data_IF_630592576995
#
_entry.id   IF_630592576995
#
_cell.length_a   1.000
_cell.length_b   1.000
_cell.length_c   1.000
_cell.angle_alpha   90.00
_cell.angle_beta   90.00
_cell.angle_gamma   90.00
#
_symmetry.space_group_name_H-M   'P 1'
#
loop_
_entity.id
_entity.type
_entity.pdbx_description
1 polymer ?
#
# COMPACT_ATOMS: atom_id res chain seq x y z
N UNK A 1 -14.15 29.52 1.73
CA UNK A 1 -14.61 28.44 0.38
C UNK A 1 -16.08 27.54 0.92
N UNK A 2 -16.86 27.64 -0.29
CA UNK A 2 -17.81 26.53 -0.14
C UNK A 2 -17.68 25.31 0.32
N UNK A 3 -18.40 24.40 1.22
CA UNK A 3 -18.56 22.93 1.45
C UNK A 3 -18.84 22.35 0.18
N UNK A 4 -17.87 21.41 -0.57
CA UNK A 4 -18.64 20.45 -1.23
C UNK A 4 -19.88 19.36 -0.93
N UNK A 5 -20.44 18.99 -2.04
CA UNK A 5 -22.02 18.59 -1.80
C UNK A 5 -21.41 16.74 -1.60
N UNK A 6 -22.00 15.89 -0.62
CA UNK A 6 -22.22 14.95 -0.50
C UNK A 6 -21.80 13.94 -1.66
N UNK A 7 -22.82 14.29 -2.68
CA UNK A 7 -22.24 12.98 -4.26
C UNK A 7 -20.45 14.03 -4.21
N UNK A 8 -20.51 14.58 -4.09
CA UNK A 8 -19.14 15.34 -5.01
C UNK A 8 -17.91 14.86 -3.87
N UNK A 9 -18.22 14.68 -2.49
CA UNK A 9 -17.82 14.16 -1.88
C UNK A 9 -17.47 12.46 -1.78
N UNK A 10 -18.54 11.67 -1.75
CA UNK A 10 -18.76 10.12 -2.33
C UNK A 10 -17.79 10.01 -3.49
N UNK A 11 -17.90 10.94 -4.41
CA UNK A 11 -17.24 11.14 -6.04
C UNK A 11 -15.59 10.76 -5.29
N UNK A 12 -14.73 10.60 -4.33
CA UNK A 12 -13.53 11.02 -3.60
C UNK A 12 -13.05 9.58 -3.88
N UNK A 13 -12.26 9.12 -4.44
CA UNK A 13 -12.08 7.22 -4.40
C UNK A 13 -11.51 6.61 -3.34
N UNK A 14 -11.34 7.54 -1.97
CA UNK A 14 -10.64 7.23 -0.64
C UNK A 14 -12.03 7.02 -0.09
N UNK A 15 -13.36 7.79 -0.28
CA UNK A 15 -14.49 8.13 0.31
C UNK A 15 -15.22 7.18 -0.34
N UNK A 16 -15.80 6.65 -1.29
CA UNK A 16 -16.17 6.04 -1.55
C UNK A 16 -15.95 4.31 -1.67
N UNK A 17 -14.24 4.09 -1.72
CA UNK A 17 -13.62 2.66 -1.34
C UNK A 17 -14.05 2.74 0.19
N UNK A 18 -14.39 3.69 1.05
CA UNK A 18 -14.93 3.72 2.53
C UNK A 18 -16.17 2.94 2.57
N UNK A 19 -17.27 3.88 1.67
CA UNK A 19 -18.14 3.23 1.36
C UNK A 19 -18.73 2.10 0.96
N UNK A 20 -17.74 1.32 0.02
CA UNK A 20 -18.18 -0.40 -0.42
C UNK A 20 -17.00 -1.13 0.45
N UNK A 21 -16.59 -0.23 1.21
CA UNK A 21 -15.70 -1.14 2.36
C UNK A 21 -17.04 -1.60 3.36
N UNK A 22 -17.90 -0.99 3.74
CA UNK A 22 -18.98 -0.81 4.83
C UNK A 22 -19.99 -1.69 4.07
N UNK A 23 -20.45 -1.42 2.91
CA UNK A 23 -21.05 -2.56 2.04
C UNK A 23 -20.58 -4.09 2.29
N UNK A 24 -19.41 -4.59 1.92
CA UNK A 24 -18.90 -5.74 2.01
C UNK A 24 -18.52 -6.12 3.14
N UNK A 25 -18.76 -5.12 4.64
CA UNK A 25 -18.71 -5.75 5.55
C UNK A 25 -20.15 -6.16 6.02
N UNK A 26 -21.20 -5.39 5.86
CA UNK A 26 -22.50 -5.61 5.70
C UNK A 26 -22.90 -7.62 4.69
N UNK A 27 -22.39 -7.44 3.65
CA UNK A 27 -22.94 -8.11 3.23
C UNK A 27 -21.86 -9.80 3.63
N UNK A 28 -20.60 -9.41 4.34
CA UNK A 28 -19.50 -10.63 5.16
C UNK A 28 -19.12 -10.95 3.08
N UNK A 29 -18.90 -9.77 2.39
CA UNK A 29 -17.85 -10.08 1.15
C UNK A 29 -16.26 -9.02 0.74
N UNK A 30 -16.11 -9.22 -0.32
CA UNK A 30 -15.21 -8.38 -0.57
C UNK A 30 -15.25 -8.68 -2.52
N UNK A 31 -16.24 -7.11 -2.51
CA UNK A 31 -16.30 -6.92 -3.87
C UNK A 31 -17.00 -7.85 -4.46
N UNK A 32 -17.83 -8.50 -4.23
CA UNK A 32 -19.55 -9.58 -4.58
C UNK A 32 -18.82 -11.42 -4.50
N UNK A 33 -17.27 -11.20 -3.61
CA UNK A 33 -16.92 -12.64 -3.72
C UNK A 33 -17.40 -13.05 -1.86
N UNK A 34 -17.10 -14.34 -1.82
CA UNK A 34 -17.70 -15.00 -0.59
C UNK A 34 -16.46 -15.86 -0.19
N UNK A 35 -16.80 -15.88 0.76
CA UNK A 35 -15.53 -17.45 1.40
C UNK A 35 -14.41 -17.36 0.73
N UNK A 36 -14.18 -18.64 0.19
CA UNK A 36 -12.31 -18.89 -0.33
C UNK A 36 -12.28 -17.98 -1.31
N UNK A 37 -13.53 -17.67 -2.30
CA UNK A 37 -13.23 -16.28 -3.69
C UNK A 37 -12.27 -15.42 -3.15
N UNK A 38 -13.07 -14.48 -2.06
CA UNK A 38 -12.32 -13.44 -1.25
C UNK A 38 -10.60 -13.83 -2.06
N UNK A 39 -10.10 -14.78 -1.55
CA UNK A 39 -8.75 -14.82 -1.58
C UNK A 39 -8.62 -14.85 -3.61
N UNK A 40 -9.12 -15.14 -4.34
CA UNK A 40 -9.04 -15.32 -5.55
C UNK A 40 -9.17 -13.71 -6.06
N UNK A 41 -10.26 -13.29 -5.37
CA UNK A 41 -10.37 -11.78 -6.13
C UNK A 41 -9.31 -10.57 -5.35
N UNK A 42 -9.05 -11.39 -4.32
CA UNK A 42 -7.62 -10.32 -3.70
C UNK A 42 -6.42 -10.83 -4.20
N UNK A 43 -6.03 -11.51 -4.94
CA UNK A 43 -5.21 -11.82 -5.84
C UNK A 43 -5.38 -11.40 -7.35
N UNK A 44 -6.56 -11.44 -8.20
CA UNK A 44 -6.89 -10.30 -8.96
C UNK A 44 -6.79 -9.18 -8.69
N UNK A 45 -7.16 -8.41 -7.84
CA UNK A 45 -7.20 -6.91 -7.23
C UNK A 45 -5.87 -6.74 -6.95
N UNK A 46 -5.12 -7.86 -6.73
CA UNK A 46 -3.38 -7.26 -6.64
C UNK A 46 -2.91 -7.50 -8.15
N UNK A 47 -3.09 -7.71 -8.51
CA UNK A 47 -2.69 -8.03 -10.25
C UNK A 47 -2.86 -6.74 -10.92
N UNK A 48 -4.17 -6.40 -10.69
CA UNK A 48 -4.89 -4.93 -11.59
C UNK A 48 -4.42 -3.91 -10.69
N UNK A 49 -3.80 -3.50 -9.40
CA UNK A 49 -3.30 -2.68 -9.29
C UNK A 49 -1.76 -2.28 -8.89
N UNK A 50 -0.82 -3.38 -9.80
CA UNK A 50 0.47 -3.76 -9.39
C UNK A 50 1.52 -2.91 -10.16
N UNK A 51 0.25 -2.77 -11.73
CA UNK A 51 1.35 -1.58 -12.56
C UNK A 51 1.14 -0.41 -11.95
N UNK A 52 0.36 0.11 -11.57
CA UNK A 52 0.20 1.38 -10.90
C UNK A 52 0.91 1.72 -9.78
N UNK A 53 0.96 0.43 -8.86
CA UNK A 53 1.96 0.74 -7.69
C UNK A 53 4.05 0.59 -8.00
N UNK A 54 3.90 0.04 -9.28
CA UNK A 54 5.49 0.14 -10.10
C UNK A 54 5.58 0.84 -10.46
N UNK A 55 4.54 1.80 -11.30
CA UNK A 55 4.00 3.40 -11.80
C UNK A 55 4.79 4.57 -10.80
N UNK A 56 4.35 4.27 -9.58
CA UNK A 56 4.39 5.26 -8.84
C UNK A 56 5.65 5.03 -8.37
N UNK A 57 6.37 4.18 -7.52
CA UNK A 57 7.49 4.08 -7.28
C UNK A 57 9.01 4.35 -8.34
N UNK A 58 8.47 4.14 -9.74
CA UNK A 58 9.38 4.72 -10.63
C UNK A 58 8.90 6.05 -10.81
N UNK A 59 8.27 6.78 -10.53
CA UNK A 59 7.96 7.79 -10.54
C UNK A 59 8.47 8.29 -9.12
N UNK A 60 8.43 8.10 -8.31
CA UNK A 60 9.10 8.26 -6.79
C UNK A 60 10.97 8.00 -7.12
N UNK A 61 11.27 7.25 -7.98
CA UNK A 61 12.84 6.84 -8.16
C UNK A 61 13.52 7.66 -8.95
N UNK A 62 12.31 8.32 -9.62
CA UNK A 62 12.45 9.10 -10.94
C UNK A 62 12.99 10.94 -10.59
N UNK A 63 12.07 11.07 -9.48
CA UNK A 63 11.58 12.37 -9.30
C UNK A 63 12.75 12.79 -7.85
N UNK A 64 12.93 11.77 -6.68
CA UNK A 64 13.30 11.81 -5.62
C UNK A 64 14.78 11.19 -5.60
N UNK A 65 15.01 10.50 -6.14
CA UNK A 65 15.97 9.17 -6.07
C UNK A 65 17.23 9.75 -7.41
N UNK A 66 16.68 10.00 -8.46
CA UNK A 66 17.46 10.48 -9.74
C UNK A 66 17.54 9.13 -10.98
N UNK A 67 16.36 8.17 -10.51
CA UNK A 67 16.57 6.77 -11.13
C UNK A 67 17.47 6.17 -10.57
N UNK A 68 17.98 6.32 -9.06
CA UNK A 68 19.28 5.47 -8.96
C UNK A 68 18.76 4.40 -8.02
N UNK A 69 17.23 4.48 -7.78
CA UNK A 69 16.21 2.52 -6.98
C UNK A 69 15.85 2.18 -8.40
N UNK A 70 15.20 0.98 -7.64
CA UNK A 70 14.63 0.02 -8.13
C UNK A 70 13.39 -0.66 -7.63
N UNK A 71 12.31 -0.65 -8.60
CA UNK A 71 10.98 -1.14 -7.86
C UNK A 71 11.07 -2.70 -7.97
N UNK A 72 10.83 -3.18 -7.13
CA UNK A 72 10.08 -4.56 -7.09
C UNK A 72 8.87 -5.18 -6.44
N UNK A 73 8.45 -6.53 -7.06
CA UNK A 73 7.16 -6.98 -6.53
C UNK A 73 7.90 -8.05 -6.09
N UNK A 74 6.85 -8.35 -4.78
CA UNK A 74 6.88 -9.82 -4.50
C UNK A 74 5.07 -10.09 -4.05
N UNK A 75 4.62 -11.00 -5.48
CA UNK A 75 3.22 -11.71 -5.02
C UNK A 75 2.85 -11.95 -4.13
N UNK A 76 1.19 -12.57 -3.36
CA UNK A 76 1.07 -12.40 -3.09
C UNK A 76 1.32 -13.88 -2.03
N UNK A 77 1.67 -13.92 -0.76
CA UNK A 77 1.95 -15.43 -0.24
C UNK A 77 1.12 -15.20 1.42
N UNK A 78 1.83 -16.25 2.11
CA UNK A 78 1.40 -15.97 3.33
C UNK A 78 2.20 -14.93 4.35
N UNK A 79 1.11 -14.70 5.17
CA UNK A 79 1.82 -12.84 5.82
C UNK A 79 2.44 -13.60 7.28
N UNK A 80 1.96 -15.25 7.26
CA UNK A 80 3.18 -15.77 8.63
C UNK A 80 2.00 -15.76 9.84
N UNK A 81 0.71 -15.17 9.63
CA UNK A 81 -0.46 -15.00 10.93
C UNK A 81 -1.61 -15.64 10.44
N UNK A 82 -1.68 -16.59 9.29
CA UNK A 82 -2.83 -17.18 8.49
C UNK A 82 -3.17 -16.17 7.44
N UNK A 83 -2.96 -15.09 7.38
CA UNK A 83 -3.01 -14.24 5.82
C UNK A 83 -2.40 -14.64 4.88
N UNK A 84 -2.77 -13.48 4.06
CA UNK A 84 -1.71 -13.11 2.75
C UNK A 84 -0.95 -11.65 3.08
N UNK A 85 -0.51 -11.30 2.38
CA UNK A 85 0.22 -10.29 2.02
C UNK A 85 1.07 -10.79 0.54
N UNK A 86 0.61 -9.39 -0.29
CA UNK A 86 1.42 -8.90 -1.37
C UNK A 86 2.45 -8.08 -1.28
N UNK A 87 3.59 -7.32 -2.11
CA UNK A 87 4.07 -5.84 -1.78
C UNK A 87 5.26 -5.59 -2.74
N UNK A 88 5.23 -4.19 -3.05
CA UNK A 88 5.79 -3.57 -4.03
C UNK A 88 6.61 -2.52 -3.14
N UNK A 89 8.04 -2.54 -3.29
CA UNK A 89 9.15 -2.47 -2.87
C UNK A 89 10.14 -1.68 -3.88
N UNK A 90 10.91 -0.59 -3.01
CA UNK A 90 11.55 0.39 -4.11
C UNK A 90 12.80 0.85 -2.60
N UNK A 91 14.38 0.41 -3.42
CA UNK A 91 15.42 0.44 -2.36
C UNK A 91 16.08 1.30 -3.54
N UNK A 92 17.28 1.73 -3.19
CA UNK A 92 18.42 2.29 -3.77
C UNK A 92 19.50 2.25 -3.05
N UNK A 93 20.76 2.04 -3.81
CA UNK A 93 22.02 2.37 -2.68
C UNK A 93 22.48 2.28 -1.88
N UNK A 94 22.08 3.72 -1.20
CA UNK A 94 22.44 5.07 -0.13
C UNK A 94 21.39 3.93 0.71
N UNK A 95 20.13 3.69 0.58
CA UNK A 95 19.35 3.06 1.17
C UNK A 95 19.56 1.60 1.88
N UNK A 96 19.97 0.63 1.13
CA UNK A 96 20.59 -0.39 1.94
C UNK A 96 22.13 -0.63 2.14
N UNK A 97 22.80 0.38 2.00
CA UNK A 97 23.74 0.84 2.95
C UNK A 97 23.30 1.31 4.12
N UNK A 98 22.48 1.72 4.89
CA UNK A 98 22.11 2.73 5.68
C UNK A 98 21.62 1.68 6.81
N UNK A 99 21.40 2.39 8.15
CA UNK A 99 21.05 1.84 9.17
C UNK A 99 20.29 2.65 9.82
N UNK A 100 19.25 2.04 11.00
CA UNK A 100 18.70 3.10 11.85
C UNK A 100 19.35 3.79 12.95
N UNK A 101 19.30 4.92 13.24
CA UNK A 101 19.82 5.81 14.35
C UNK A 101 19.23 5.27 15.56
N UNK A 102 18.44 4.24 15.60
CA UNK A 102 17.52 4.28 16.68
C UNK A 102 17.96 2.66 17.29
N UNK A 103 17.44 1.81 15.91
CA UNK A 103 17.87 0.24 15.94
C UNK A 103 19.14 -0.45 16.11
N UNK A 104 20.38 1.15 15.03
CA UNK A 104 21.67 0.21 14.69
C UNK A 104 21.35 -1.00 13.87
N UNK A 105 19.88 -1.72 13.30
CA UNK A 105 19.33 -2.37 12.26
C UNK A 105 19.49 -2.10 10.67
N UNK A 106 19.89 -2.50 9.61
CA UNK A 106 20.01 -2.08 8.34
C UNK A 106 18.39 -1.64 7.95
N UNK A 107 17.96 -0.34 7.56
CA UNK A 107 16.81 0.01 6.94
C UNK A 107 16.08 -0.80 6.29
N UNK A 108 14.58 -1.12 5.99
CA UNK A 108 13.81 -1.77 4.90
C UNK A 108 13.43 -0.67 3.72
N UNK A 109 13.50 -1.45 2.92
CA UNK A 109 13.06 -0.49 1.45
C UNK A 109 11.86 0.17 1.83
N UNK A 110 11.63 1.26 0.94
CA UNK A 110 9.83 1.92 0.89
C UNK A 110 9.26 0.71 0.60
N UNK A 111 8.18 0.35 1.11
CA UNK A 111 6.84 -0.43 0.52
C UNK A 111 6.15 -0.31 1.05
N UNK A 112 4.90 -0.31 -0.41
CA UNK A 112 3.58 -0.34 -0.04
C UNK A 112 2.99 -2.29 0.08
N UNK A 113 2.26 -2.38 0.87
CA UNK A 113 1.95 -3.81 1.04
C UNK A 113 0.59 -3.93 0.62
N UNK A 114 -0.05 -4.84 0.26
CA UNK A 114 -1.56 -5.45 0.07
C UNK A 114 -1.32 -6.60 1.04
N UNK A 115 -2.45 -6.32 2.28
CA UNK A 115 -2.56 -7.50 3.08
C UNK A 115 -4.14 -7.69 3.21
N UNK A 116 -3.71 -9.10 3.60
CA UNK A 116 -5.57 -9.73 3.62
C UNK A 116 -5.09 -11.08 4.94
N UNK A 117 -5.41 -9.91 5.96
CA UNK A 117 -4.89 -10.61 7.43
C UNK A 117 -6.23 -11.77 8.03
N UNK A 118 -5.71 -12.65 8.55
CA UNK A 118 -6.92 -14.21 8.81
C UNK A 118 -8.24 -13.20 9.24
N UNK A 119 -8.95 -13.53 9.64
CA UNK A 119 -10.46 -12.71 10.11
C UNK A 119 -11.17 -12.00 9.62
N UNK A 120 -10.28 -10.93 8.45
CA UNK A 120 -10.71 -9.96 7.94
C UNK A 120 -12.05 -10.42 6.44
N UNK A 121 -12.77 -9.70 6.36
CA UNK A 121 -13.85 -9.44 5.21
C UNK A 121 -13.05 -9.39 3.74
N UNK A 122 -12.23 -8.37 3.61
CA UNK A 122 -11.56 -7.79 2.72
C UNK A 122 -9.85 -7.32 2.61
N UNK A 123 -8.79 -7.38 1.67
CA UNK A 123 -7.74 -6.73 2.12
C UNK A 123 -7.61 -5.14 2.08
N UNK A 124 -6.43 -4.98 2.48
CA UNK A 124 -5.93 -3.33 2.66
C UNK A 124 -4.84 -3.27 1.86
N UNK A 125 -4.41 -1.52 2.30
CA UNK A 125 -3.04 -1.09 1.42
C UNK A 125 -3.08 -0.26 2.66
N UNK A 126 -1.11 -0.66 3.16
CA UNK A 126 -0.12 -0.16 4.09
C UNK A 126 0.66 0.21 3.91
N UNK A 127 1.57 1.22 4.53
CA UNK A 127 2.88 1.43 4.17
C UNK A 127 3.78 0.48 5.02
N UNK A 128 4.78 -0.19 4.74
CA UNK A 128 5.47 -1.09 5.56
C UNK A 128 5.39 -2.73 5.14
N UNK A 129 5.30 -3.77 6.46
CA UNK A 129 4.74 -4.64 5.48
C UNK A 129 3.37 -5.52 6.64
N UNK A 130 4.24 -6.93 6.89
CA UNK A 130 3.12 -7.30 7.52
C UNK A 130 2.34 -6.58 8.78
N UNK A 131 0.54 -6.71 8.84
CA UNK A 131 -0.12 -6.00 9.79
C UNK A 131 -0.28 -7.61 10.92
N UNK A 132 -0.18 -6.62 12.09
CA UNK A 132 -0.50 -7.29 13.53
C UNK A 132 -2.14 -7.62 13.59
N UNK A 133 -2.69 -8.75 12.82
CA UNK A 133 -4.53 -8.59 12.90
C UNK A 133 -5.03 -8.32 14.19
N UNK A 134 -3.72 -8.70 15.57
CA UNK A 134 -4.57 -8.49 16.73
C UNK A 134 -4.11 -7.13 17.44
N UNK A 135 -3.63 -6.25 16.60
CA UNK A 135 -3.80 -4.90 17.04
C UNK A 135 -4.64 -3.98 17.26
N UNK A 136 -4.65 -3.02 18.68
CA UNK A 136 -5.37 -2.15 19.01
C UNK A 136 -6.16 -1.18 17.38
N UNK A 137 -4.99 -0.91 16.57
CA UNK A 137 -5.35 -0.06 15.48
C UNK A 137 -4.80 -0.98 14.45
N UNK A 138 -4.86 -0.59 13.12
CA UNK A 138 -4.28 -0.66 11.97
C UNK A 138 -5.18 0.33 11.61
N UNK A 139 -4.01 1.53 10.68
CA UNK A 139 -4.05 2.41 10.04
C UNK A 139 -4.12 2.08 8.58
N UNK A 140 -4.93 1.58 8.15
CA UNK A 140 -4.95 1.24 6.65
C UNK A 140 -5.73 1.88 5.64
N UNK A 141 -5.67 1.84 4.32
CA UNK A 141 -6.93 1.68 3.31
C UNK A 141 -7.34 0.79 3.19
N UNK A 142 -8.84 0.56 2.88
CA UNK A 142 -9.46 -0.12 1.95
C UNK A 142 -8.96 -1.08 0.79
N UNK A 143 -8.50 -1.79 0.08
CA UNK A 143 -8.15 -2.21 -0.94
C UNK A 143 -9.26 -2.48 -2.01
N UNK A 144 -10.40 -1.50 -2.21
CA UNK A 144 -11.35 -1.48 -3.50
C UNK A 144 -11.53 -1.45 -5.05
N UNK A 145 -10.48 -2.48 -5.73
CA UNK A 145 -10.04 -2.75 -6.56
C UNK A 145 -10.57 -3.77 -7.39
N UNK A 146 -11.28 -3.83 -8.16
CA UNK A 146 -12.34 -4.81 -9.03
C UNK A 146 -11.93 -4.71 -10.84
N UNK A 147 -11.55 -3.51 -10.84
CA UNK A 147 -11.63 -3.30 -12.20
C UNK A 147 -9.79 -2.39 -12.24
N UNK A 148 -9.37 -1.94 -13.79
CA UNK A 148 -8.32 -1.00 -13.66
C UNK A 148 -8.38 -0.09 -13.58
N UNK A 149 -9.95 1.44 -13.94
CA UNK A 149 -9.91 2.62 -13.61
C UNK A 149 -10.34 2.12 -12.15
N UNK A 150 -10.42 1.33 -11.14
CA UNK A 150 -10.53 1.07 -9.73
C UNK A 150 -9.12 1.13 -9.22
N UNK A 151 -8.18 0.57 -9.83
CA UNK A 151 -6.72 0.41 -9.42
C UNK A 151 -6.16 2.37 -9.98
N UNK A 152 -5.99 2.59 -11.33
CA UNK A 152 -5.74 3.68 -11.33
C UNK A 152 -5.90 5.16 -10.18
N UNK A 153 -7.22 5.06 -9.85
CA UNK A 153 -8.35 6.10 -8.80
C UNK A 153 -7.26 5.70 -7.32
N UNK A 154 -6.29 4.57 -7.36
CA UNK A 154 -5.64 4.42 -6.09
C UNK A 154 -4.25 4.89 -6.25
N UNK A 155 -3.50 5.80 -7.39
CA UNK A 155 -2.55 6.34 -7.53
C UNK A 155 -2.26 7.35 -6.64
N UNK A 156 -3.00 8.08 -6.24
CA UNK A 156 -2.79 9.13 -5.35
C UNK A 156 -2.87 8.97 -3.89
N UNK A 157 -3.19 8.10 -3.50
CA UNK A 157 -2.55 6.78 -2.34
C UNK A 157 -1.45 6.37 -2.14
N UNK A 158 -1.67 5.76 -3.61
CA UNK A 158 -0.20 4.86 -3.59
C UNK A 158 1.24 5.98 -3.54
N UNK A 159 0.62 7.16 -4.02
CA UNK A 159 2.17 7.94 -3.91
C UNK A 159 2.08 8.99 -2.47
N UNK A 160 0.70 8.88 -1.75
CA UNK A 160 1.43 9.31 -0.29
C UNK A 160 1.56 8.26 0.90
N UNK A 161 1.17 6.74 0.25
CA UNK A 161 1.89 5.24 1.01
C UNK A 161 3.33 5.66 1.05
N UNK A 162 3.98 5.61 -0.44
CA UNK A 162 5.22 5.81 -0.99
C UNK A 162 5.76 6.90 -0.13
N UNK A 163 5.61 8.21 -0.20
CA UNK A 163 6.26 9.33 0.65
C UNK A 163 6.48 8.93 1.58
N UNK A 164 5.22 8.87 2.20
CA UNK A 164 5.36 8.55 4.04
C UNK A 164 6.48 7.46 4.38
N UNK A 165 6.15 6.47 3.63
CA UNK A 165 7.57 5.23 3.50
C UNK A 165 9.18 6.41 3.60
N UNK A 166 9.31 7.02 2.83
CA UNK A 166 10.45 7.69 2.25
C UNK A 166 10.74 8.43 3.95
N UNK A 167 9.67 9.42 3.76
CA UNK A 167 9.66 10.48 4.92
C UNK A 167 10.33 9.58 6.68
N UNK A 168 9.18 8.50 6.54
CA UNK A 168 9.87 7.78 7.92
C UNK A 168 11.49 6.94 7.74
N UNK A 169 12.07 6.80 6.73
CA UNK A 169 13.72 6.37 6.39
C UNK A 169 14.27 7.50 6.42
N UNK A 170 13.99 8.70 6.19
CA UNK A 170 14.84 9.67 6.48
C UNK A 170 14.72 9.83 7.77
N UNK A 171 14.07 9.96 8.82
CA UNK A 171 13.83 10.17 9.94
C UNK A 171 14.49 8.94 11.15
N UNK A 172 14.45 7.62 10.17
CA UNK A 172 15.46 6.81 10.71
C UNK A 172 16.54 6.84 10.63
N UNK A 173 17.08 7.33 9.44
CA UNK A 173 18.77 7.67 9.22
C UNK A 173 18.91 9.19 8.88
N UNK A 174 19.22 9.73 8.26
CA UNK A 174 19.45 11.08 7.17
C UNK A 174 19.41 11.63 6.15
N UNK A 175 19.47 12.87 5.55
CA UNK A 175 18.89 13.37 4.21
C UNK A 175 19.99 12.68 3.65
N UNK A 176 21.20 12.17 4.14
CA UNK A 176 22.21 11.83 3.16
C UNK A 176 21.74 10.59 2.44
N UNK A 177 20.63 9.73 2.73
CA UNK A 177 19.84 8.50 1.84
C UNK A 177 19.47 9.16 0.66
N UNK A 178 18.64 10.39 0.76
CA UNK A 178 18.60 10.50 -0.67
C UNK A 178 19.56 11.15 -1.41
N UNK A 179 20.04 10.63 -2.61
CA UNK A 179 21.30 10.81 -3.88
C UNK A 179 20.95 12.56 -3.81
N UNK A 180 22.37 13.46 -2.91
CA UNK A 180 22.74 14.75 -3.42
C UNK A 180 22.39 15.18 -4.57
N UNK A 181 22.55 16.38 -5.58
CA UNK A 181 22.34 16.55 -6.67
C UNK A 181 23.94 16.57 -7.16
#
# INVERSE_FOLDING_TARGET
>A
MPARRASEIGALPWVDGVLRHVDDLKKDAYEGASGAEREVRYRAAFELISPVAIGVLEEVNASLLRGSGAASVRSPGPDGNGGLIGSWALTWPALAGARSRFTREALAPVTISAVFPAGFVHPHLVAGGPVDPRAVSIIAWPMQVSSAADAEQQQGLLWAIATAEIHDRLYQSSWRIIPGP
#
